data_IF_911697235503
#
_entry.id   IF_911697235503
#
_cell.length_a   1.000
_cell.length_b   1.000
_cell.length_c   1.000
_cell.angle_alpha   90.00
_cell.angle_beta   90.00
_cell.angle_gamma   90.00
#
_symmetry.space_group_name_H-M   'P 1'
#
loop_
_entity.id
_entity.type
_entity.pdbx_description
1 polymer ?
#
# COMPACT_ATOMS: atom_id res chain seq x y z
N UNK A 1 55.57 -22.15 -51.56
CA UNK A 1 55.77 -22.60 -50.28
C UNK A 1 54.42 -22.34 -49.36
N UNK A 2 53.98 -23.43 -48.36
CA UNK A 2 52.53 -23.01 -47.59
C UNK A 2 53.08 -22.36 -46.14
N UNK A 3 52.63 -21.61 -45.49
CA UNK A 3 51.45 -21.74 -44.38
C UNK A 3 50.23 -21.22 -44.84
N UNK A 4 49.04 -21.19 -45.05
CA UNK A 4 48.71 -21.56 -43.77
C UNK A 4 48.50 -20.87 -42.54
N UNK A 5 47.31 -19.70 -42.44
CA UNK A 5 46.88 -19.24 -40.65
C UNK A 5 45.55 -19.69 -40.00
N UNK A 6 45.18 -20.41 -39.62
CA UNK A 6 43.89 -20.84 -39.17
C UNK A 6 43.32 -19.75 -38.22
N UNK A 7 41.91 -19.74 -38.07
CA UNK A 7 40.83 -20.00 -36.97
C UNK A 7 40.78 -19.35 -36.01
N UNK A 8 40.42 -18.06 -35.64
CA UNK A 8 39.78 -17.65 -34.35
C UNK A 8 38.36 -17.58 -33.91
N UNK A 9 37.70 -18.43 -34.30
CA UNK A 9 35.92 -17.93 -33.69
C UNK A 9 35.54 -17.54 -32.84
N UNK A 10 35.15 -16.50 -32.21
CA UNK A 10 35.53 -16.41 -30.56
C UNK A 10 34.02 -16.33 -30.16
N UNK A 11 33.48 -17.41 -29.79
CA UNK A 11 31.93 -17.43 -29.22
C UNK A 11 32.18 -16.83 -28.13
N UNK A 12 31.38 -15.32 -28.35
CA UNK A 12 31.12 -14.13 -26.87
C UNK A 12 29.90 -14.93 -26.30
N UNK A 13 29.53 -15.63 -24.99
CA UNK A 13 29.03 -16.31 -23.72
C UNK A 13 27.49 -14.79 -24.32
N UNK A 14 26.61 -15.59 -24.36
CA UNK A 14 25.43 -14.06 -23.95
C UNK A 14 24.77 -14.67 -22.37
N UNK A 15 25.51 -13.65 -21.52
CA UNK A 15 25.26 -13.14 -20.31
C UNK A 15 23.66 -12.91 -20.70
N UNK A 16 22.97 -13.90 -19.96
CA UNK A 16 20.93 -13.38 -20.03
C UNK A 16 21.01 -12.44 -18.73
N UNK A 17 20.64 -11.30 -18.80
CA UNK A 17 20.63 -10.53 -17.97
C UNK A 17 18.99 -11.45 -17.00
N UNK A 18 19.11 -11.38 -16.17
CA UNK A 18 18.24 -11.96 -15.21
C UNK A 18 17.06 -10.05 -15.09
N UNK A 19 16.55 -10.19 -15.59
CA UNK A 19 15.35 -9.18 -15.10
C UNK A 19 14.83 -9.19 -13.84
N UNK A 20 15.38 -9.01 -12.55
CA UNK A 20 15.21 -8.41 -11.44
C UNK A 20 14.31 -7.62 -11.69
N UNK A 21 12.17 -7.83 -11.85
CA UNK A 21 11.61 -7.02 -11.80
C UNK A 21 11.16 -6.61 -10.41
N UNK A 22 12.05 -6.11 -10.10
CA UNK A 22 12.47 -4.88 -8.65
C UNK A 22 10.84 -4.83 -8.21
N UNK A 23 9.47 -5.39 -8.33
CA UNK A 23 8.18 -4.98 -7.69
C UNK A 23 9.02 -4.72 -6.73
N UNK A 24 8.98 -3.70 -6.06
CA UNK A 24 8.93 -2.78 -4.23
C UNK A 24 7.82 -3.80 -3.56
N UNK A 25 8.40 -4.52 -2.58
CA UNK A 25 7.22 -5.14 -1.56
C UNK A 25 6.59 -4.12 -1.49
N UNK A 26 5.15 -4.41 -1.23
CA UNK A 26 4.25 -3.33 -0.99
C UNK A 26 4.45 -2.63 0.36
N UNK A 27 4.78 -1.65 0.32
CA UNK A 27 4.90 -1.17 1.47
C UNK A 27 4.40 -1.01 3.05
N UNK A 28 4.77 -1.92 3.98
CA UNK A 28 4.09 -2.05 5.21
C UNK A 28 3.88 -1.07 6.18
N UNK A 29 2.55 -1.50 6.52
CA UNK A 29 1.99 -0.04 7.63
C UNK A 29 1.86 -0.82 8.57
N UNK A 30 2.50 0.03 9.75
CA UNK A 30 2.60 -0.89 11.41
C UNK A 30 1.35 -0.70 12.06
N UNK A 31 1.00 -1.70 12.26
CA UNK A 31 -0.70 -2.57 12.79
C UNK A 31 -1.45 -2.70 11.60
N UNK A 32 -0.99 -2.67 10.69
CA UNK A 32 -1.54 -3.41 9.38
C UNK A 32 -1.66 -4.83 9.46
N UNK A 33 -0.92 -5.67 10.21
CA UNK A 33 -0.82 -7.31 9.98
C UNK A 33 -1.91 -7.67 10.41
N UNK A 34 -2.38 -8.70 9.59
CA UNK A 34 -3.73 -9.68 9.54
C UNK A 34 -4.82 -8.85 9.22
N UNK A 35 -4.67 -7.77 8.90
CA UNK A 35 -6.16 -7.07 8.16
C UNK A 35 -6.69 -7.58 7.23
N UNK A 36 -7.84 -7.44 7.36
CA UNK A 36 -8.11 -7.84 5.73
C UNK A 36 -7.86 -6.69 4.79
N UNK A 37 -8.17 -5.48 5.39
CA UNK A 37 -7.98 -4.11 5.24
C UNK A 37 -7.25 -3.57 6.04
N UNK A 38 -6.09 -2.41 5.83
CA UNK A 38 -5.76 -1.21 6.52
C UNK A 38 -6.05 -0.26 6.20
N UNK A 39 -6.14 0.56 6.75
CA UNK A 39 -5.40 2.31 6.77
C UNK A 39 -4.47 2.98 7.54
N UNK A 40 -3.38 2.86 7.42
CA UNK A 40 -2.95 4.55 8.04
C UNK A 40 -2.54 5.93 7.76
N UNK A 41 -2.97 6.12 8.79
CA UNK A 41 -2.63 7.41 9.28
C UNK A 41 -1.86 8.68 9.10
N UNK A 42 -0.45 8.55 8.28
CA UNK A 42 0.39 9.64 8.79
C UNK A 42 0.61 10.84 8.95
N UNK A 43 1.75 11.56 9.23
CA UNK A 43 1.46 12.78 9.78
C UNK A 43 3.03 13.32 9.07
N UNK A 44 2.42 15.04 8.54
CA UNK A 44 3.82 15.77 7.93
C UNK A 44 4.46 16.93 9.24
N UNK A 45 4.30 16.45 10.19
CA UNK A 45 4.44 17.18 11.74
C UNK A 45 3.26 18.18 12.01
N UNK A 46 1.86 18.16 11.71
CA UNK A 46 1.15 19.14 11.40
C UNK A 46 -0.30 18.20 11.96
N UNK A 47 -0.17 16.83 12.45
CA UNK A 47 -1.12 15.98 12.99
C UNK A 47 -1.43 15.17 11.11
N UNK A 48 -2.75 14.46 11.72
CA UNK A 48 -3.28 13.29 10.53
C UNK A 48 -4.01 14.32 9.80
N UNK A 49 -4.67 13.46 8.88
CA UNK A 49 -6.07 14.30 8.08
C UNK A 49 -7.00 13.78 8.95
N UNK A 50 -7.04 14.48 10.39
CA UNK A 50 -8.56 14.00 11.16
C UNK A 50 -9.84 13.87 10.49
N UNK A 51 -10.24 14.61 9.63
CA UNK A 51 -11.24 14.81 8.58
C UNK A 51 -11.05 13.21 7.23
N UNK A 52 -10.65 13.02 6.96
CA UNK A 52 -10.44 11.89 6.42
C UNK A 52 -10.56 10.78 7.20
N UNK A 53 -9.81 10.79 8.53
CA UNK A 53 -9.81 9.43 9.29
C UNK A 53 -11.65 9.21 9.78
N UNK A 54 -12.10 10.88 10.34
CA UNK A 54 -13.43 10.25 10.79
C UNK A 54 -14.66 10.22 10.02
N UNK A 55 -14.39 9.98 8.19
CA UNK A 55 -15.28 9.46 7.16
C UNK A 55 -14.45 8.02 7.03
N UNK A 56 -13.79 7.90 7.33
CA UNK A 56 -13.43 6.18 7.06
C UNK A 56 -14.09 5.49 8.42
N UNK A 57 -14.13 6.06 9.89
CA UNK A 57 -14.76 5.53 10.83
C UNK A 57 -16.11 5.96 10.67
N UNK A 58 -16.87 6.54 10.38
CA UNK A 58 -18.43 7.09 10.08
C UNK A 58 -18.89 5.45 8.91
N UNK A 59 -18.01 5.41 8.00
CA UNK A 59 -18.32 4.65 7.06
C UNK A 59 -18.13 3.19 7.72
N UNK A 60 -17.35 3.20 8.31
CA UNK A 60 -17.17 1.19 8.95
C UNK A 60 -17.96 1.14 10.06
N UNK A 61 -18.52 2.01 10.44
CA UNK A 61 -19.14 1.87 11.55
C UNK A 61 -21.19 1.76 10.76
N UNK A 62 -21.41 2.27 9.95
CA UNK A 62 -22.05 1.84 9.23
C UNK A 62 -22.02 0.32 8.23
N UNK A 63 -21.08 0.01 7.85
CA UNK A 63 -21.30 -0.85 7.25
C UNK A 63 -21.30 -2.49 7.75
N UNK A 64 -21.82 -2.47 8.42
CA UNK A 64 -22.01 -3.86 9.59
C UNK A 64 -22.60 -5.24 8.87
N UNK A 65 -22.53 -5.08 7.90
CA UNK A 65 -23.10 -6.48 6.88
C UNK A 65 -21.52 -6.57 6.06
N UNK A 66 -20.57 -5.84 6.27
CA UNK A 66 -19.29 -6.31 5.26
C UNK A 66 -18.41 -5.83 6.49
N UNK A 67 -18.52 -5.49 7.30
CA UNK A 67 -17.35 -5.33 8.81
C UNK A 67 -17.49 -6.41 10.13
N UNK A 68 -16.70 -7.26 10.27
CA UNK A 68 -16.99 -7.63 11.57
C UNK A 68 -16.32 -7.38 12.65
N UNK A 69 -15.01 -6.45 12.45
CA UNK A 69 -14.12 -5.67 13.43
C UNK A 69 -13.74 -4.90 13.43
N UNK A 70 -13.52 -4.01 13.90
CA UNK A 70 -12.21 -2.89 13.96
C UNK A 70 -11.11 -2.51 14.99
N UNK A 71 -10.01 -2.69 14.57
CA UNK A 71 -9.31 -1.92 15.33
C UNK A 71 -8.47 -1.06 14.97
N UNK A 72 -8.38 -0.13 16.00
CA UNK A 72 -7.66 1.39 15.87
C UNK A 72 -6.40 1.19 16.89
N UNK A 73 -5.05 1.34 16.22
CA UNK A 73 -3.77 0.90 16.60
C UNK A 73 -3.08 2.33 16.25
N UNK A 74 -2.83 3.23 17.70
CA UNK A 74 -1.58 3.89 17.38
C UNK A 74 -0.76 3.88 17.38
N UNK A 75 0.32 4.64 16.72
CA UNK A 75 2.06 4.45 16.67
C UNK A 75 2.60 5.69 16.84
N UNK A 76 2.15 6.69 16.96
CA UNK A 76 2.91 8.34 16.79
C UNK A 76 1.95 9.18 17.75
N UNK A 77 2.84 10.41 17.64
CA UNK A 77 2.39 11.28 18.82
C UNK A 77 1.79 12.14 17.94
N UNK A 78 1.40 12.24 17.23
CA UNK A 78 0.47 13.64 16.55
C UNK A 78 -0.52 13.20 15.68
N UNK A 79 -1.36 11.71 16.60
CA UNK A 79 -2.21 11.13 16.15
C UNK A 79 -2.24 10.15 15.58
N UNK A 80 -1.27 9.78 14.98
CA UNK A 80 -0.81 8.82 13.89
C UNK A 80 -1.42 7.66 14.52
N UNK A 81 -2.13 6.90 13.63
CA UNK A 81 -2.70 5.09 14.22
C UNK A 81 -3.36 4.52 12.71
N UNK A 82 -3.43 2.93 12.69
CA UNK A 82 -3.54 2.27 11.56
C UNK A 82 -5.11 2.08 11.83
N UNK A 83 -6.04 2.35 11.29
CA UNK A 83 -7.20 1.08 11.44
C UNK A 83 -7.23 -0.24 10.51
N UNK A 84 -7.38 -1.02 11.12
CA UNK A 84 -7.27 -2.78 11.50
C UNK A 84 -8.72 -3.07 11.12
N UNK A 85 -9.53 -3.46 9.98
CA UNK A 85 -10.13 -3.81 9.32
C UNK A 85 -10.47 -5.22 8.98
N UNK A 86 -11.50 -6.30 9.79
CA UNK A 86 -11.87 -7.60 9.56
C UNK A 86 -12.93 -7.70 9.17
N UNK A 87 -13.45 -8.23 7.94
CA UNK A 87 -14.25 -8.38 7.13
C UNK A 87 -15.57 -9.55 7.73
N UNK A 88 -16.29 -9.73 7.06
CA UNK A 88 -16.90 -10.65 7.39
C UNK A 88 -17.58 -11.88 6.38
N UNK A 89 -16.59 -11.81 5.30
CA UNK A 89 -16.37 -12.43 4.61
C UNK A 89 -15.56 -12.09 3.70
N UNK A 90 -14.52 -13.09 2.82
CA UNK A 90 -13.48 -12.85 2.16
C UNK A 90 -13.62 -12.30 0.78
N UNK A 91 -15.08 -12.17 0.37
CA UNK A 91 -16.02 -11.55 -0.60
C UNK A 91 -16.22 -9.95 -0.43
N UNK A 92 -16.44 -9.92 1.42
CA UNK A 92 -16.36 -8.48 1.06
C UNK A 92 -15.19 -7.45 1.50
N UNK A 93 -14.14 -7.95 1.22
CA UNK A 93 -12.77 -7.11 1.49
C UNK A 93 -12.74 -6.17 0.39
N UNK A 94 -12.96 -6.61 -0.85
CA UNK A 94 -13.27 -5.74 -2.13
C UNK A 94 -13.56 -4.33 -2.14
N UNK A 95 -15.47 -5.08 -1.54
CA UNK A 95 -16.15 -4.00 -1.11
C UNK A 95 -16.00 -3.09 -0.50
N UNK A 96 -15.07 -3.77 0.62
CA UNK A 96 -14.63 -2.13 2.21
C UNK A 96 -13.33 -1.68 1.70
N UNK A 97 -12.38 -2.55 0.77
CA UNK A 97 -11.47 -1.39 0.46
C UNK A 97 -11.87 -0.18 -0.62
N UNK A 98 -13.09 -0.83 -1.27
CA UNK A 98 -13.18 0.36 -2.35
C UNK A 98 -14.04 1.07 -1.78
N UNK A 99 -15.18 0.87 -0.99
CA UNK A 99 -15.20 1.76 0.17
C UNK A 99 -14.77 2.53 0.68
N UNK A 100 -13.75 2.52 1.60
CA UNK A 100 -12.84 3.41 2.19
C UNK A 100 -11.94 4.08 1.25
N UNK A 101 -11.57 3.28 0.06
CA UNK A 101 -10.61 4.17 -0.45
C UNK A 101 -11.30 5.89 -1.45
N UNK A 102 -12.36 5.65 -1.76
CA UNK A 102 -13.49 6.27 -1.98
C UNK A 102 -14.01 7.74 -1.16
N UNK A 103 -13.43 7.63 -0.22
CA UNK A 103 -13.67 8.77 1.15
C UNK A 103 -12.00 9.39 1.28
N UNK A 104 -10.64 8.38 0.70
CA UNK A 104 -10.05 9.32 1.02
C UNK A 104 -9.31 10.23 -0.05
N UNK A 105 -8.75 11.64 0.11
CA UNK A 105 -8.39 12.77 -0.39
C UNK A 105 -7.58 11.73 -1.82
N UNK A 106 -7.33 12.10 -3.25
CA UNK A 106 -6.46 11.87 -3.76
C UNK A 106 -4.91 12.16 -3.55
N UNK A 107 -4.58 13.57 -3.09
CA UNK A 107 -3.86 14.53 -2.82
C UNK A 107 -3.44 14.26 -1.19
N UNK A 108 -2.38 14.26 -0.65
CA UNK A 108 -1.68 14.28 1.13
C UNK A 108 -1.41 15.01 0.94
N UNK A 109 -2.25 16.16 0.94
CA UNK A 109 -2.14 17.73 1.09
C UNK A 109 -1.85 18.36 2.51
N UNK A 110 -2.61 17.72 3.60
CA UNK A 110 -3.00 17.72 4.80
C UNK A 110 -1.83 16.58 5.36
N UNK A 111 -1.89 15.37 5.37
CA UNK A 111 -1.55 14.36 5.79
C UNK A 111 -0.56 13.20 4.53
N UNK A 112 -0.44 12.30 4.74
CA UNK A 112 0.31 11.13 4.24
C UNK A 112 -1.07 9.93 4.29
N UNK A 113 -1.38 9.30 3.71
CA UNK A 113 -2.68 8.11 3.99
C UNK A 113 -2.21 7.04 3.06
N UNK A 114 -2.35 5.91 3.44
CA UNK A 114 -2.09 4.37 2.83
C UNK A 114 -2.77 3.38 3.02
N UNK A 115 -3.89 3.09 2.09
CA UNK A 115 -4.45 1.65 2.09
C UNK A 115 -4.16 0.72 1.94
N UNK A 116 -4.18 -0.46 2.25
CA UNK A 116 -4.33 -1.59 2.00
C UNK A 116 -5.04 -2.69 1.61
N UNK A 117 -5.03 -3.70 1.15
CA UNK A 117 -5.72 -4.66 0.90
C UNK A 117 -4.82 -5.84 1.37
N UNK A 118 -5.96 -7.10 1.77
CA UNK A 118 -5.19 -8.63 1.79
C UNK A 118 -5.09 -9.17 0.39
N UNK A 119 -6.05 -8.79 -0.49
CA UNK A 119 -6.11 -9.25 -1.72
C UNK A 119 -5.26 -8.45 -2.44
N UNK A 120 -4.60 -7.49 -2.22
CA UNK A 120 -3.57 -6.93 -2.95
C UNK A 120 -3.96 -5.61 -3.41
N UNK A 121 -5.07 -5.10 -2.93
CA UNK A 121 -5.10 -3.93 -3.31
C UNK A 121 -4.14 -3.00 -2.72
N UNK A 122 -3.67 -1.52 -3.01
CA UNK A 122 -3.07 -0.89 -3.17
C UNK A 122 -3.46 0.89 -3.30
N UNK A 123 -3.46 1.48 -2.07
CA UNK A 123 -3.84 2.97 -2.80
C UNK A 123 -2.70 3.65 -1.18
N UNK A 124 -2.02 4.80 -2.17
CA UNK A 124 -1.67 5.88 -1.68
C UNK A 124 -1.95 7.45 -1.69
N UNK A 125 -2.27 8.34 -0.71
CA UNK A 125 -2.55 9.44 -1.38
C UNK A 125 -0.84 10.04 -1.96
N UNK A 126 -1.34 10.86 -3.19
CA UNK A 126 -0.29 11.92 -4.15
C UNK A 126 0.46 12.61 -3.63
N UNK A 127 1.56 13.01 -3.23
CA UNK A 127 2.39 13.92 -3.07
C UNK A 127 1.84 14.91 -1.32
N UNK A 128 2.99 15.29 -0.76
CA UNK A 128 2.91 15.88 0.48
C UNK A 128 3.41 17.40 0.38
N UNK A 129 3.03 17.99 1.52
CA UNK A 129 4.25 19.68 1.55
C UNK A 129 5.58 18.98 1.03
N UNK A 130 5.96 19.65 0.61
CA UNK A 130 7.11 19.39 -0.85
C UNK A 130 7.28 18.18 -2.29
N UNK A 131 6.43 18.04 -1.91
CA UNK A 131 6.51 17.03 -3.57
C UNK A 131 5.91 18.24 -4.56
#
# INVERSE_FOLDING_TARGET
MKPFLALAATAMLAAACATDSGAEPPPSVPGGEGCDVSVSFGSYAMGIDGEAYARVETWLAGHKDLVADVKVTPWGREGERTVCVTTTSPAAIKPVFSGVVKLLPVEGKKAPITALSKTGGHFHTKGGPGA
#
